data_IF_134848679132
#
_entry.id   IF_134848679132
#
_cell.length_a   1.000
_cell.length_b   1.000
_cell.length_c   1.000
_cell.angle_alpha   90.00
_cell.angle_beta   90.00
_cell.angle_gamma   90.00
#
_symmetry.space_group_name_H-M   'P 1'
#
loop_
_entity.id
_entity.type
_entity.pdbx_description
1 polymer ?
#
# COMPACT_ATOMS: atom_id res chain seq x y z
N UNK A 1 0.63 34.77 -7.46
CA UNK A 1 0.95 33.28 -7.87
C UNK A 1 2.25 33.53 -8.69
N UNK A 2 3.19 33.54 -8.75
CA UNK A 2 4.01 33.33 -9.67
C UNK A 2 3.42 31.82 -10.13
N UNK A 3 2.95 31.22 -10.93
CA UNK A 3 2.96 30.08 -11.76
C UNK A 3 4.61 29.74 -12.27
N UNK A 4 5.02 28.57 -11.27
CA UNK A 4 6.27 27.79 -11.61
C UNK A 4 5.77 27.23 -12.74
N UNK A 5 6.71 27.52 -13.61
CA UNK A 5 6.16 26.92 -14.65
C UNK A 5 7.27 25.95 -15.12
N UNK A 6 7.04 24.62 -14.65
CA UNK A 6 7.41 23.67 -14.80
C UNK A 6 6.85 22.76 -16.05
N UNK A 7 8.30 22.21 -16.77
CA UNK A 7 7.92 21.79 -18.33
C UNK A 7 7.29 20.29 -17.96
N UNK A 8 6.29 20.45 -18.67
CA UNK A 8 5.54 19.09 -18.12
C UNK A 8 6.42 17.54 -18.05
N UNK A 9 7.60 17.73 -18.87
CA UNK A 9 8.53 16.82 -19.73
C UNK A 9 9.33 16.57 -18.34
N UNK A 10 9.21 17.10 -17.55
CA UNK A 10 9.87 17.32 -16.09
C UNK A 10 9.54 16.84 -14.85
N UNK A 11 7.71 16.44 -15.20
CA UNK A 11 7.36 15.69 -14.15
C UNK A 11 7.37 14.18 -13.63
N UNK A 12 7.32 13.53 -12.66
CA UNK A 12 7.17 14.10 -11.45
C UNK A 12 8.32 14.96 -11.13
N UNK A 13 7.88 16.02 -10.11
CA UNK A 13 9.16 17.03 -9.71
C UNK A 13 9.02 17.39 -8.15
N UNK A 14 9.68 17.41 -7.56
CA UNK A 14 10.03 17.43 -6.27
C UNK A 14 11.13 18.18 -5.00
N UNK A 15 11.25 19.32 -4.64
CA UNK A 15 12.19 20.27 -4.68
C UNK A 15 12.19 20.98 -3.07
N UNK A 16 12.86 20.39 -2.02
CA UNK A 16 13.00 21.91 -0.92
C UNK A 16 14.07 22.31 -0.84
N UNK A 17 13.51 23.72 -0.55
CA UNK A 17 14.12 24.72 -0.75
C UNK A 17 15.53 24.89 0.35
N UNK A 18 16.32 25.66 -0.13
CA UNK A 18 17.93 25.53 0.32
C UNK A 18 17.90 25.59 1.75
N UNK A 19 16.84 26.63 2.34
CA UNK A 19 16.78 26.88 4.20
C UNK A 19 16.20 25.82 4.70
N UNK A 20 15.53 24.90 4.25
CA UNK A 20 14.98 23.56 4.64
C UNK A 20 15.62 22.16 4.76
N UNK A 21 16.50 22.55 3.53
CA UNK A 21 17.37 21.27 3.53
C UNK A 21 17.82 20.86 4.45
N UNK A 22 17.41 19.40 5.42
CA UNK A 22 18.25 18.50 6.24
C UNK A 22 17.12 18.68 7.00
N UNK A 23 16.44 19.31 7.71
CA UNK A 23 15.06 19.55 8.01
C UNK A 23 14.55 18.31 8.04
N UNK A 24 13.60 18.25 6.65
CA UNK A 24 13.13 17.35 6.23
C UNK A 24 13.63 16.18 4.56
N UNK A 25 12.93 15.09 4.56
CA UNK A 25 13.50 14.56 3.52
C UNK A 25 12.34 14.66 1.90
N UNK A 26 12.76 14.35 0.80
CA UNK A 26 11.81 14.30 0.06
C UNK A 26 10.95 13.10 0.06
N UNK A 27 11.09 12.30 1.34
CA UNK A 27 10.57 11.20 1.16
C UNK A 27 9.04 11.40 2.51
N UNK A 28 9.42 12.54 3.00
CA UNK A 28 8.50 12.61 4.04
C UNK A 28 7.22 13.23 3.11
N UNK A 29 7.68 14.42 2.39
CA UNK A 29 6.59 14.87 1.51
C UNK A 29 5.40 13.80 0.26
N UNK A 30 5.96 12.17 0.02
CA UNK A 30 5.17 11.45 -0.33
C UNK A 30 4.51 10.54 0.65
N UNK A 31 4.66 10.95 1.44
CA UNK A 31 3.06 10.27 2.83
C UNK A 31 1.96 10.53 2.71
N UNK A 32 0.88 9.57 2.89
CA UNK A 32 -0.51 10.42 2.69
C UNK A 32 -0.70 11.23 3.96
N UNK A 33 0.34 11.14 5.46
CA UNK A 33 -0.06 11.72 6.27
C UNK A 33 1.41 12.09 6.35
N UNK A 34 1.65 13.24 7.20
CA UNK A 34 2.98 13.52 7.57
C UNK A 34 3.01 15.35 8.23
N UNK A 35 4.07 15.60 8.87
CA UNK A 35 3.97 16.70 10.14
C UNK A 35 5.58 16.98 9.24
N UNK A 36 5.78 18.34 9.23
CA UNK A 36 7.12 18.89 8.89
C UNK A 36 6.72 19.92 10.48
N UNK A 37 8.08 20.16 10.80
CA UNK A 37 8.40 20.88 12.39
C UNK A 37 9.64 21.40 11.91
N UNK A 38 9.88 23.02 12.03
CA UNK A 38 10.71 23.65 11.11
C UNK A 38 11.14 24.87 12.86
N UNK A 39 11.77 25.14 13.00
CA UNK A 39 12.33 26.39 13.67
C UNK A 39 13.58 26.98 13.30
N UNK A 40 13.60 28.07 12.88
CA UNK A 40 14.07 29.08 12.42
C UNK A 40 14.62 30.44 12.59
N UNK A 41 15.69 30.71 12.59
CA UNK A 41 16.04 32.15 12.78
C UNK A 41 16.40 33.01 11.26
N UNK A 42 15.67 33.51 10.98
CA UNK A 42 15.55 34.91 9.31
C UNK A 42 16.47 35.95 10.20
N UNK A 43 16.85 36.19 8.87
CA UNK A 43 18.12 37.68 8.69
C UNK A 43 16.24 38.63 8.23
N UNK A 44 15.89 38.22 7.40
CA UNK A 44 14.63 39.11 6.74
C UNK A 44 13.40 38.40 7.28
N UNK A 45 11.65 39.02 6.71
CA UNK A 45 10.63 38.69 6.99
C UNK A 45 10.76 37.42 5.77
N UNK A 46 10.79 35.82 6.16
CA UNK A 46 10.68 34.90 5.30
C UNK A 46 9.66 35.17 3.74
N UNK A 47 10.21 34.44 3.02
CA UNK A 47 9.75 34.74 1.66
C UNK A 47 10.29 33.91 0.49
N UNK A 48 9.04 32.88 -0.16
CA UNK A 48 9.43 31.97 -1.24
C UNK A 48 9.41 30.55 -0.96
N UNK A 49 9.39 29.53 -1.23
CA UNK A 49 8.98 28.21 -1.26
C UNK A 49 9.66 27.11 -0.22
N UNK A 50 9.30 26.59 0.76
CA UNK A 50 9.36 26.02 1.51
C UNK A 50 9.66 24.27 0.98
N UNK A 51 9.04 23.64 0.33
CA UNK A 51 8.97 22.59 -0.44
C UNK A 51 7.63 22.49 -1.90
N UNK A 52 7.99 21.68 -2.50
CA UNK A 52 6.92 21.68 -3.61
C UNK A 52 6.92 20.72 -4.33
N UNK A 53 5.77 19.57 -4.16
CA UNK A 53 5.62 18.38 -5.24
C UNK A 53 4.22 18.36 -6.19
N UNK A 54 4.95 18.51 -7.04
CA UNK A 54 4.40 18.56 -8.65
C UNK A 54 4.35 17.04 -9.68
N UNK A 55 3.18 16.24 -9.64
CA UNK A 55 2.82 15.31 -10.31
C UNK A 55 1.51 15.62 -11.75
N UNK A 56 1.21 14.89 -12.20
CA UNK A 56 0.32 15.49 -13.36
C UNK A 56 -1.27 15.36 -12.68
N UNK A 57 -1.48 14.49 -11.36
CA UNK A 57 -2.70 14.54 -10.55
C UNK A 57 -2.62 15.04 -9.12
N UNK A 58 -1.21 15.36 -8.50
CA UNK A 58 -1.11 15.54 -7.18
C UNK A 58 0.43 16.91 -7.37
N UNK A 59 -0.70 17.88 -6.49
CA UNK A 59 0.37 19.02 -6.58
C UNK A 59 0.03 18.97 -4.23
N UNK A 60 1.30 18.93 -4.10
CA UNK A 60 1.61 19.82 -2.48
C UNK A 60 2.76 20.27 -2.45
N UNK A 61 1.96 22.05 -1.97
CA UNK A 61 2.85 23.16 -2.02
C UNK A 61 3.05 23.55 -0.81
N UNK A 62 4.04 24.08 -0.09
CA UNK A 62 4.29 24.84 0.57
C UNK A 62 5.16 26.17 0.89
N UNK A 63 4.69 27.78 0.77
CA UNK A 63 5.43 28.94 0.49
C UNK A 63 4.96 29.92 1.06
N UNK A 64 5.89 30.54 1.72
CA UNK A 64 5.90 32.24 2.15
C UNK A 64 5.55 33.13 1.42
N UNK A 65 4.49 34.02 1.22
CA UNK A 65 4.11 34.94 0.11
C UNK A 65 3.53 36.26 1.17
N UNK A 66 4.54 37.64 0.73
CA UNK A 66 3.62 38.70 1.23
C UNK A 66 3.34 38.72 3.17
N UNK A 67 3.87 37.94 3.60
CA UNK A 67 3.86 37.33 5.53
C UNK A 67 2.30 36.62 5.58
N UNK A 68 1.77 35.57 4.37
CA UNK A 68 1.00 34.53 4.23
C UNK A 68 2.02 33.12 3.99
N UNK A 69 1.49 32.75 5.17
CA UNK A 69 2.28 30.65 4.82
C UNK A 69 0.96 29.95 4.44
N UNK A 70 1.23 29.79 3.34
CA UNK A 70 0.51 29.04 2.45
C UNK A 70 0.61 27.77 2.03
N UNK A 71 -0.08 26.61 2.35
CA UNK A 71 0.18 25.00 2.17
C UNK A 71 -1.51 24.66 1.43
N UNK A 72 -0.95 24.58 -0.04
CA UNK A 72 -1.88 23.89 -0.75
C UNK A 72 -1.50 22.47 -0.84
N UNK A 73 -2.93 21.31 -1.14
CA UNK A 73 -3.44 20.59 -2.20
C UNK A 73 -4.32 20.23 -2.85
N UNK A 74 -3.55 20.00 -4.01
CA UNK A 74 -4.05 20.08 -5.35
C UNK A 74 -5.26 21.01 -5.61
N UNK A 75 -6.63 21.50 -5.61
CA UNK A 75 -6.98 22.97 -5.62
C UNK A 75 -7.57 23.44 -4.24
N UNK A 76 -7.24 22.86 -3.19
CA UNK A 76 -7.32 23.24 -1.76
C UNK A 76 -6.31 24.07 -1.50
N UNK A 77 -6.14 25.07 -1.02
CA UNK A 77 -5.24 25.62 0.07
C UNK A 77 -6.19 26.36 1.38
N UNK A 78 -4.32 26.01 2.45
CA UNK A 78 -4.91 27.14 3.59
C UNK A 78 -3.64 28.19 3.42
N UNK A 79 -4.22 29.57 3.93
CA UNK A 79 -3.28 30.57 4.49
C UNK A 79 -3.44 31.07 5.70
N UNK A 80 -2.41 31.16 6.33
CA UNK A 80 -2.01 31.28 7.73
C UNK A 80 -1.36 33.37 7.45
N UNK A 81 -2.17 34.34 8.09
CA UNK A 81 -0.95 35.44 8.39
C UNK A 81 -0.65 35.67 9.01
N UNK A 82 0.64 35.65 8.84
CA UNK A 82 1.96 35.43 9.85
C UNK A 82 2.68 36.64 10.07
N UNK A 83 1.83 38.10 9.44
CA UNK A 83 2.98 39.44 9.85
C UNK A 83 2.89 39.60 11.33
N UNK A 84 1.22 39.08 12.29
CA UNK A 84 1.74 39.52 13.63
C UNK A 84 3.45 38.70 14.23
N UNK A 85 3.13 37.32 14.05
CA UNK A 85 4.65 36.48 14.79
C UNK A 85 5.70 37.29 14.04
N UNK A 86 6.07 37.52 12.73
CA UNK A 86 7.16 38.16 11.86
C UNK A 86 7.34 39.58 12.54
N UNK A 87 5.97 40.18 13.15
CA UNK A 87 6.47 41.73 13.39
C UNK A 87 6.87 41.87 14.81
N UNK A 88 6.66 40.05 15.72
CA UNK A 88 7.24 39.76 17.02
C UNK A 88 8.89 39.35 17.31
N UNK A 89 8.74 38.74 16.28
CA UNK A 89 10.40 37.97 16.66
C UNK A 89 10.46 37.39 14.77
N UNK A 90 11.48 37.10 14.44
CA UNK A 90 12.49 36.38 13.62
C UNK A 90 12.91 35.00 13.70
N UNK A 91 12.67 34.62 14.96
CA UNK A 91 12.62 33.40 15.06
C UNK A 91 11.41 32.58 15.49
N UNK A 92 11.26 32.36 14.21
CA UNK A 92 9.84 31.77 13.87
C UNK A 92 9.96 30.04 13.73
N UNK A 93 8.81 29.69 14.28
CA UNK A 93 8.10 27.91 14.12
C UNK A 93 7.37 27.81 13.17
N UNK A 94 7.59 26.34 12.01
CA UNK A 94 6.45 26.13 11.26
C UNK A 94 5.85 24.77 11.65
N UNK A 95 4.76 24.58 12.08
CA UNK A 95 4.17 23.29 12.15
C UNK A 95 3.44 23.17 10.52
N UNK A 96 3.77 22.32 9.40
CA UNK A 96 2.79 22.09 8.63
C UNK A 96 2.34 20.25 8.37
N UNK A 97 1.06 20.38 8.71
CA UNK A 97 0.73 18.81 8.85
C UNK A 97 -0.28 18.71 7.75
N UNK A 98 -0.44 17.27 7.33
CA UNK A 98 -1.28 16.74 6.93
C UNK A 98 -1.79 15.71 6.68
N UNK A 99 -3.37 15.12 6.88
CA UNK A 99 -3.22 14.21 6.34
C UNK A 99 -4.23 13.95 5.08
N UNK A 100 -5.49 12.46 4.96
CA UNK A 100 -6.17 11.95 3.49
C UNK A 100 -6.95 13.11 3.47
N UNK A 101 -7.82 13.96 5.12
CA UNK A 101 -9.15 14.65 4.60
C UNK A 101 -8.56 16.45 5.40
N UNK A 102 -6.92 16.58 5.78
CA UNK A 102 -6.91 17.97 6.55
C UNK A 102 -5.59 18.48 6.20
N UNK A 103 -5.47 19.55 5.81
CA UNK A 103 -4.47 20.37 6.14
C UNK A 103 -4.40 21.20 7.25
N UNK A 104 -3.40 21.61 7.91
CA UNK A 104 -3.53 22.29 9.27
C UNK A 104 -2.17 23.03 9.26
N UNK A 105 -2.07 24.45 9.55
CA UNK A 105 -0.69 25.56 9.64
C UNK A 105 -0.64 25.81 10.38
N UNK A 106 0.71 25.83 11.75
CA UNK A 106 0.83 26.52 12.85
C UNK A 106 2.06 27.62 12.16
N UNK A 107 2.44 28.41 13.15
CA UNK A 107 2.81 29.42 12.87
C UNK A 107 3.23 30.11 14.36
N UNK A 108 4.88 30.16 15.02
CA UNK A 108 4.90 30.56 15.73
C UNK A 108 6.15 31.53 16.69
N UNK A 109 6.08 32.30 17.82
CA UNK A 109 7.96 32.23 18.00
C UNK A 109 8.51 31.65 19.26
N UNK A 110 9.45 31.68 19.06
CA UNK A 110 10.30 30.90 20.70
C UNK A 110 10.17 31.49 21.63
N UNK A 111 9.24 30.53 22.72
CA UNK A 111 8.78 30.88 23.69
C UNK A 111 6.90 30.93 23.65
N UNK A 112 6.44 30.91 22.60
CA UNK A 112 5.16 30.68 22.69
C UNK A 112 4.49 32.16 23.14
N UNK A 113 5.14 33.44 22.36
CA UNK A 113 4.48 34.65 23.00
C UNK A 113 3.16 34.71 21.68
N UNK A 114 3.48 34.50 20.75
CA UNK A 114 2.46 34.58 19.99
C UNK A 114 2.65 33.16 19.05
N UNK A 115 0.86 32.58 19.10
CA UNK A 115 0.70 31.35 18.19
C UNK A 115 -0.47 31.79 17.15
N UNK A 116 -0.50 31.34 15.81
CA UNK A 116 -1.59 31.17 14.89
C UNK A 116 -1.45 30.07 14.63
N UNK A 117 -2.69 29.39 14.36
CA UNK A 117 -3.11 28.14 13.54
C UNK A 117 -4.24 28.47 12.96
N UNK A 118 -4.22 27.81 11.45
CA UNK A 118 -6.04 27.41 11.04
C UNK A 118 -5.53 25.84 10.36
N UNK A 119 -7.04 25.42 9.92
CA UNK A 119 -7.01 23.80 9.76
C UNK A 119 -8.58 23.76 8.53
N UNK A 120 -8.12 23.40 7.94
CA UNK A 120 -8.83 23.41 6.51
C UNK A 120 -9.16 21.53 6.44
N UNK A 121 -10.17 21.38 6.24
CA UNK A 121 -10.84 19.78 5.82
C UNK A 121 -11.00 19.80 4.28
N UNK A 122 -10.27 18.90 3.84
CA UNK A 122 -10.41 18.64 2.24
C UNK A 122 -10.77 17.26 1.66
N UNK A 123 -11.14 17.08 0.53
CA UNK A 123 -11.34 15.69 -0.40
C UNK A 123 -10.33 15.11 0.33
N UNK A 124 -10.83 13.66 -0.13
CA UNK A 124 -9.65 12.16 0.26
C UNK A 124 -8.75 12.20 -0.61
N UNK A 125 -7.36 12.82 -0.50
CA UNK A 125 -6.19 12.79 -1.33
C UNK A 125 -5.33 12.20 -0.81
N UNK A 126 -4.49 11.38 -1.64
CA UNK A 126 -3.42 10.68 -1.37
C UNK A 126 -2.15 10.81 -2.60
N UNK A 127 -1.08 10.57 -2.26
CA UNK A 127 0.20 10.69 -3.76
C UNK A 127 0.00 9.47 -4.23
N UNK A 128 -0.88 9.68 -5.92
CA UNK A 128 -0.33 8.80 -6.68
C UNK A 128 0.65 7.53 -6.82
N UNK A 129 0.21 6.22 -6.76
CA UNK A 129 0.90 5.18 -7.18
C UNK A 129 2.30 5.60 -7.74
N UNK A 130 1.90 5.75 -8.98
CA UNK A 130 3.22 6.19 -10.33
C UNK A 130 3.55 7.51 -9.69
N UNK A 131 3.78 8.17 -8.66
CA UNK A 131 4.23 9.42 -8.27
C UNK A 131 5.43 7.84 -7.18
N UNK A 132 4.65 7.44 -6.37
CA UNK A 132 5.72 6.28 -5.39
C UNK A 132 6.93 5.49 -6.34
N UNK A 133 6.21 5.14 -7.44
CA UNK A 133 7.09 4.05 -8.38
C UNK A 133 8.28 5.03 -8.77
N UNK A 134 8.12 6.32 -9.11
CA UNK A 134 9.08 6.98 -9.60
C UNK A 134 9.88 7.18 -8.88
N UNK A 135 9.72 7.60 -7.37
CA UNK A 135 10.56 8.00 -5.97
C UNK A 135 11.73 6.99 -5.97
N UNK A 136 11.37 5.92 -5.72
CA UNK A 136 11.86 4.46 -5.62
C UNK A 136 12.85 4.16 -6.83
N UNK A 137 12.75 4.67 -8.25
CA UNK A 137 13.29 4.87 -9.62
C UNK A 137 14.66 5.79 -9.55
N UNK A 138 14.35 6.97 -8.63
CA UNK A 138 15.04 7.83 -8.20
C UNK A 138 15.86 7.52 -6.72
N UNK A 139 15.98 6.53 -6.42
CA UNK A 139 16.53 6.12 -5.29
C UNK A 139 15.84 6.90 -3.81
N UNK A 140 15.01 7.47 -4.07
CA UNK A 140 14.05 7.95 -2.91
C UNK A 140 13.92 6.97 -1.74
N UNK A 141 13.27 6.16 -2.77
CA UNK A 141 13.04 4.92 -1.30
C UNK A 141 14.13 3.27 -1.55
N UNK A 142 14.57 3.24 -0.39
CA UNK A 142 15.54 1.97 -0.18
C UNK A 142 15.42 1.21 -0.87
N UNK A 143 15.87 0.57 -2.68
CA UNK A 143 15.22 -0.43 -2.92
C UNK A 143 16.16 -1.96 -1.94
N UNK A 144 15.59 -2.77 -1.40
CA UNK A 144 16.01 -3.84 -1.19
C UNK A 144 16.42 -5.05 -1.92
N UNK A 145 17.42 -5.27 -2.40
CA UNK A 145 18.01 -6.15 -2.80
C UNK A 145 18.05 -7.44 -2.25
N UNK A 146 17.29 -8.57 -3.05
CA UNK A 146 17.53 -9.85 -1.75
C UNK A 146 19.01 -10.38 -2.09
N UNK A 147 19.78 -11.07 -1.22
CA UNK A 147 21.26 -11.93 -1.68
C UNK A 147 20.88 -13.35 -2.18
N UNK A 148 19.95 -13.78 -2.22
CA UNK A 148 19.39 -14.56 -2.83
C UNK A 148 17.60 -14.82 -3.24
N UNK A 149 17.21 -15.98 -4.49
CA UNK A 149 16.10 -16.07 -4.65
C UNK A 149 15.14 -16.81 -3.20
N UNK A 150 16.08 -17.57 -2.88
CA UNK A 150 15.26 -18.36 -1.78
C UNK A 150 15.06 -17.08 -0.83
N UNK A 151 15.75 -16.50 -0.38
CA UNK A 151 15.32 -15.28 1.01
C UNK A 151 14.07 -14.13 0.06
N UNK A 152 14.07 -14.15 -1.22
CA UNK A 152 12.85 -13.27 -1.71
C UNK A 152 11.35 -14.01 -1.69
N UNK A 153 11.66 -15.42 -1.81
CA UNK A 153 11.03 -16.36 -2.11
C UNK A 153 10.09 -16.53 -0.40
N UNK A 154 11.25 -16.61 0.44
CA UNK A 154 10.82 -16.77 1.55
C UNK A 154 10.05 -15.45 2.31
N UNK A 155 10.88 -14.30 2.16
CA UNK A 155 10.11 -13.38 2.12
C UNK A 155 8.20 -13.36 1.65
N UNK A 156 8.03 -13.40 0.49
CA UNK A 156 7.06 -13.90 0.44
C UNK A 156 6.16 -14.86 0.59
N UNK A 157 6.41 -15.84 1.15
CA UNK A 157 5.88 -17.17 1.91
C UNK A 157 5.63 -16.96 2.85
N UNK A 158 6.46 -16.20 4.00
CA UNK A 158 6.21 -15.80 5.33
C UNK A 158 5.28 -14.44 5.23
N UNK A 159 4.73 -13.70 4.45
CA UNK A 159 3.46 -12.67 4.40
C UNK A 159 2.17 -13.31 4.05
N UNK A 160 2.19 -14.58 3.28
CA UNK A 160 1.43 -15.73 2.84
C UNK A 160 1.41 -15.91 3.78
N UNK A 161 1.51 -16.39 5.18
CA UNK A 161 1.84 -17.19 6.09
C UNK A 161 0.94 -16.45 7.16
N UNK A 162 1.33 -14.90 7.48
CA UNK A 162 0.91 -13.91 8.45
C UNK A 162 -0.65 -12.92 7.89
N UNK A 163 -0.46 -13.59 6.42
CA UNK A 163 -2.20 -12.95 5.94
C UNK A 163 -3.17 -12.92 6.25
N UNK A 164 -3.53 -14.39 7.22
CA UNK A 164 -4.52 -14.96 7.65
C UNK A 164 -4.79 -13.99 9.50
N UNK A 165 -3.39 -14.19 9.52
CA UNK A 165 -3.36 -13.42 11.29
C UNK A 165 -3.70 -12.28 10.81
N UNK A 166 -3.28 -11.33 10.08
CA UNK A 166 -3.82 -10.02 9.66
C UNK A 166 -5.37 -9.61 9.13
N UNK A 167 -5.49 -10.59 8.76
CA UNK A 167 -7.31 -10.56 8.60
C UNK A 167 -8.04 -10.68 9.66
N UNK A 168 -7.53 -11.33 10.41
CA UNK A 168 -7.82 -11.79 12.24
C UNK A 168 -8.13 -10.55 12.76
N UNK A 169 -6.87 -9.85 12.67
CA UNK A 169 -6.47 -8.73 13.91
C UNK A 169 -6.89 -7.72 13.38
N UNK A 170 -7.04 -7.28 12.11
CA UNK A 170 -7.84 -5.90 11.33
C UNK A 170 -9.14 -6.09 11.75
N UNK A 171 -10.18 -7.55 12.37
CA UNK A 171 -11.24 -7.37 12.26
C UNK A 171 -11.96 -7.51 10.36
N UNK A 172 -11.19 -7.89 9.74
CA UNK A 172 -11.66 -7.87 8.30
C UNK A 172 -12.10 -9.19 7.45
N UNK A 173 -12.47 -9.93 8.52
CA UNK A 173 -12.69 -11.01 7.74
C UNK A 173 -14.11 -10.92 7.10
N UNK A 174 -14.89 -10.11 7.76
CA UNK A 174 -16.36 -9.48 7.03
C UNK A 174 -15.90 -9.15 5.47
N UNK A 175 -14.83 -8.43 4.98
CA UNK A 175 -14.17 -8.19 3.63
C UNK A 175 -14.47 -9.59 2.49
N UNK A 176 -14.86 -10.18 3.36
CA UNK A 176 -14.77 -11.61 2.12
C UNK A 176 -16.09 -12.16 1.84
N UNK A 177 -17.27 -11.67 2.92
CA UNK A 177 -18.26 -12.10 2.60
C UNK A 177 -19.22 -11.23 1.93
N UNK A 178 -20.17 -11.69 1.36
CA UNK A 178 -21.49 -11.08 1.02
C UNK A 178 -22.61 -11.27 2.00
N UNK A 179 -23.02 -10.12 2.72
CA UNK A 179 -24.17 -10.19 3.47
C UNK A 179 -25.11 -9.95 2.80
N UNK A 180 -26.69 -11.08 3.13
CA UNK A 180 -27.30 -10.89 2.54
C UNK A 180 -28.50 -10.47 3.69
N UNK A 181 -28.91 -9.15 3.05
CA UNK A 181 -29.83 -8.70 4.06
C UNK A 181 -31.84 -8.81 3.66
N UNK A 182 -32.55 -9.22 4.98
CA UNK A 182 -33.80 -8.73 4.31
C UNK A 182 -34.48 -7.74 5.08
N UNK A 183 -34.83 -6.28 4.38
CA UNK A 183 -34.74 -4.76 5.41
C UNK A 183 -33.58 -4.85 6.16
N UNK A 184 -33.65 -4.47 7.65
CA UNK A 184 -32.30 -4.68 8.74
C UNK A 184 -32.03 -5.39 8.81
N UNK A 185 -32.17 -6.79 8.44
CA UNK A 185 -32.06 -8.28 9.13
C UNK A 185 -31.02 -8.98 8.62
N UNK A 186 -29.91 -9.52 9.07
CA UNK A 186 -29.15 -10.24 8.45
C UNK A 186 -30.00 -11.70 8.10
N UNK A 187 -30.23 -11.93 6.94
CA UNK A 187 -30.58 -13.27 6.29
C UNK A 187 -29.38 -14.49 6.02
N UNK A 188 -27.62 -14.24 5.89
CA UNK A 188 -27.22 -15.04 5.79
C UNK A 188 -25.70 -14.25 5.11
N UNK A 189 -24.88 -15.42 5.11
CA UNK A 189 -23.70 -14.68 4.58
C UNK A 189 -22.68 -15.86 3.31
N UNK A 190 -22.74 -15.30 2.41
CA UNK A 190 -21.98 -15.84 1.53
C UNK A 190 -20.76 -15.54 0.94
N UNK A 191 -19.61 -16.45 0.72
CA UNK A 191 -18.41 -16.03 0.09
C UNK A 191 -18.21 -15.35 -0.54
N UNK A 192 -17.44 -14.07 -1.20
CA UNK A 192 -17.14 -13.50 -2.49
C UNK A 192 -17.03 -14.04 -3.83
N UNK A 193 -16.92 -13.79 -4.93
CA UNK A 193 -16.22 -14.67 -5.70
C UNK A 193 -15.02 -14.23 -5.73
N UNK A 194 -14.06 -14.88 -6.34
CA UNK A 194 -12.26 -15.16 -6.63
C UNK A 194 -11.95 -13.60 -7.14
N UNK A 195 -12.63 -13.08 -7.62
CA UNK A 195 -12.20 -11.67 -8.26
C UNK A 195 -12.74 -10.54 -7.34
N UNK A 196 -13.58 -11.13 -7.02
CA UNK A 196 -14.19 -9.59 -5.89
C UNK A 196 -13.33 -9.98 -4.86
N UNK A 197 -12.75 -11.34 -4.44
CA UNK A 197 -11.69 -11.36 -3.21
C UNK A 197 -10.17 -10.69 -3.45
N UNK A 198 -9.72 -10.57 -4.50
CA UNK A 198 -8.49 -10.19 -4.86
C UNK A 198 -8.24 -8.80 -4.69
N UNK A 199 -8.93 -8.01 -4.62
CA UNK A 199 -8.51 -6.37 -3.83
C UNK A 199 -8.42 -6.70 -2.55
N UNK A 200 -9.10 -6.88 -2.20
CA UNK A 200 -9.30 -7.05 -0.41
C UNK A 200 -7.30 -8.22 -0.11
N UNK A 201 -7.32 -8.86 -0.79
CA UNK A 201 -5.69 -9.98 -0.24
C UNK A 201 -4.75 -8.93 -0.98
N UNK A 202 -4.92 -7.92 -2.38
CA UNK A 202 -3.84 -7.05 -2.61
C UNK A 202 -3.74 -5.83 -1.59
N UNK A 203 -4.77 -5.73 -0.66
CA UNK A 203 -4.59 -4.56 0.18
C UNK A 203 -4.03 -5.09 1.30
N UNK A 204 -4.32 -6.38 1.91
CA UNK A 204 -3.55 -6.89 2.92
C UNK A 204 -1.74 -7.16 2.68
N UNK A 205 -1.82 -7.48 1.19
CA UNK A 205 -0.61 -8.14 1.17
C UNK A 205 0.20 -6.73 0.66
N UNK A 206 0.22 -5.88 0.66
CA UNK A 206 0.68 -4.46 -0.74
C UNK A 206 1.38 -4.03 0.38
N UNK A 207 0.99 -3.32 1.62
CA UNK A 207 1.70 -2.44 2.85
C UNK A 207 2.89 -3.64 2.87
N UNK A 208 2.92 -4.44 3.35
CA UNK A 208 4.15 -5.25 3.72
C UNK A 208 5.53 -5.80 2.99
N UNK A 209 4.53 -6.02 1.36
CA UNK A 209 5.17 -6.02 0.14
C UNK A 209 6.24 -5.10 -0.32
N UNK A 210 5.44 -4.07 -0.49
CA UNK A 210 5.89 -2.50 -0.52
C UNK A 210 6.88 -2.18 0.49
N UNK A 211 7.30 -2.45 1.84
CA UNK A 211 8.08 -2.11 2.74
C UNK A 211 8.81 -3.42 2.37
N UNK A 212 9.11 -4.36 1.74
CA UNK A 212 10.19 -5.24 1.37
C UNK A 212 10.60 -5.08 0.14
N UNK A 213 10.34 -4.16 -1.07
CA UNK A 213 10.48 -3.69 -2.04
C UNK A 213 10.01 -4.81 -3.19
N UNK A 214 9.08 -5.52 -2.45
CA UNK A 214 8.36 -6.41 -3.62
C UNK A 214 7.35 -5.74 -3.94
N UNK A 215 7.24 -5.59 -5.85
CA UNK A 215 6.28 -5.34 -6.10
C UNK A 215 4.64 -6.23 -6.33
N UNK A 216 3.67 -5.89 -6.34
CA UNK A 216 2.84 -6.64 -5.94
C UNK A 216 1.85 -6.69 -7.46
N UNK A 217 1.73 -7.41 -8.32
CA UNK A 217 0.96 -7.32 -9.93
C UNK A 217 -0.39 -8.18 -9.62
N UNK A 218 -1.67 -7.45 -9.21
CA UNK A 218 -2.71 -8.48 -9.14
C UNK A 218 -2.97 -8.46 -10.74
N UNK A 219 -3.68 -10.04 -11.36
CA UNK A 219 -4.55 -10.37 -12.29
C UNK A 219 -4.12 -10.06 -13.62
N UNK A 220 -2.70 -10.65 -13.37
CA UNK A 220 -1.72 -10.30 -14.78
C UNK A 220 -1.90 -11.56 -15.73
N UNK A 221 -2.08 -10.74 -16.96
CA UNK A 221 -2.13 -11.54 -18.31
C UNK A 221 -0.87 -12.26 -18.34
N UNK A 222 -1.25 -13.41 -18.62
CA UNK A 222 -0.02 -14.29 -18.92
C UNK A 222 -0.71 -14.68 -20.58
N UNK A 223 0.21 -14.89 -21.36
CA UNK A 223 0.01 -15.28 -23.07
C UNK A 223 -0.87 -16.71 -22.95
N UNK A 224 -1.21 -17.09 -21.59
CA UNK A 224 -1.74 -18.56 -21.46
C UNK A 224 -2.87 -18.45 -20.81
N UNK A 225 -3.33 -17.33 -19.81
CA UNK A 225 -4.64 -17.10 -18.93
C UNK A 225 -3.61 -15.96 -18.14
N UNK A 226 -4.84 -15.29 -17.26
CA UNK A 226 -4.76 -14.40 -16.06
C UNK A 226 -3.97 -15.37 -15.09
N UNK A 227 -3.33 -14.69 -14.32
CA UNK A 227 -2.63 -15.21 -13.06
C UNK A 227 -3.27 -14.80 -12.02
N UNK A 228 -3.74 -15.00 -11.20
CA UNK A 228 -3.76 -13.79 -9.79
C UNK A 228 -2.97 -12.95 -9.37
N UNK A 229 -1.76 -13.66 -9.06
CA UNK A 229 -0.80 -12.26 -8.59
C UNK A 229 0.74 -13.20 -9.58
N UNK A 230 1.33 -11.80 -9.63
CA UNK A 230 2.58 -11.92 -9.68
C UNK A 230 3.34 -11.07 -8.34
N UNK A 231 4.47 -11.54 -7.91
CA UNK A 231 5.16 -10.97 -6.72
C UNK A 231 6.81 -10.35 -7.62
N UNK A 232 7.39 -9.48 -7.56
CA UNK A 232 8.28 -8.86 -8.22
C UNK A 232 9.04 -8.25 -7.28
N UNK A 233 10.77 -8.56 -7.79
CA UNK A 233 11.77 -8.18 -6.77
C UNK A 233 12.93 -8.35 -7.33
N UNK A 234 13.76 -7.34 -7.31
CA UNK A 234 15.54 -7.53 -7.18
C UNK A 234 16.01 -8.63 -6.20
N UNK A 235 16.85 -9.13 -6.90
CA UNK A 235 18.01 -9.95 -6.36
C UNK A 235 19.35 -9.76 -6.87
N UNK A 236 20.28 -10.23 -6.40
CA UNK A 236 21.66 -9.62 -6.55
C UNK A 236 22.12 -10.66 -7.44
N UNK A 237 22.69 -10.26 -8.24
CA UNK A 237 23.69 -10.83 -9.86
C UNK A 237 22.50 -11.26 -10.50
N UNK A 238 20.98 -11.34 -10.54
CA UNK A 238 20.18 -12.41 -11.15
C UNK A 238 19.53 -11.25 -12.10
N UNK A 239 18.93 -10.06 -11.03
CA UNK A 239 17.95 -9.03 -11.37
C UNK A 239 16.58 -9.36 -10.87
N UNK A 240 15.89 -9.20 -11.52
CA UNK A 240 14.49 -9.43 -11.30
C UNK A 240 13.70 -10.35 -11.30
N UNK A 241 13.54 -11.01 -9.91
CA UNK A 241 13.07 -12.09 -9.91
C UNK A 241 11.39 -12.17 -9.57
N UNK A 242 10.68 -13.13 -9.99
CA UNK A 242 8.68 -12.96 -9.94
C UNK A 242 8.53 -14.71 -8.89
N UNK A 243 7.91 -14.43 -8.04
CA UNK A 243 7.02 -15.72 -7.41
C UNK A 243 5.50 -15.44 -8.33
N UNK A 244 4.50 -16.56 -8.34
CA UNK A 244 3.25 -16.61 -9.25
C UNK A 244 2.64 -17.01 -8.20
N UNK A 245 1.31 -16.65 -7.84
CA UNK A 245 0.46 -16.88 -6.92
C UNK A 245 -1.18 -17.12 -7.25
N UNK A 246 -1.38 -18.19 -7.31
CA UNK A 246 -3.37 -18.57 -7.60
C UNK A 246 -3.71 -18.70 -6.80
N UNK A 247 -4.92 -18.25 -6.16
CA UNK A 247 -6.23 -18.26 -5.28
C UNK A 247 -7.34 -19.16 -5.78
N UNK A 248 -8.01 -20.21 -5.45
CA UNK A 248 -8.73 -20.91 -5.39
C UNK A 248 -9.69 -21.02 -3.97
N UNK A 249 -11.10 -20.61 -4.73
CA UNK A 249 -12.25 -21.14 -3.14
C UNK A 249 -11.90 -22.73 -2.55
N UNK A 250 -12.03 -22.87 -1.96
CA UNK A 250 -12.24 -24.52 -1.46
C UNK A 250 -13.20 -25.26 -1.85
N UNK A 251 -14.42 -24.51 -2.75
CA UNK A 251 -15.81 -25.23 -2.73
C UNK A 251 -15.65 -24.95 -4.35
N UNK A 252 -14.49 -24.76 -4.92
CA UNK A 252 -14.59 -24.70 -6.38
C UNK A 252 -14.57 -25.88 -7.08
N UNK A 253 -15.25 -26.04 -7.96
CA UNK A 253 -15.04 -27.49 -8.86
C UNK A 253 -13.80 -27.86 -9.33
N UNK A 254 -12.94 -26.86 -9.62
CA UNK A 254 -11.45 -26.49 -10.44
C UNK A 254 -10.39 -26.74 -8.93
N UNK A 255 -10.47 -26.53 -8.09
CA UNK A 255 -9.87 -26.41 -6.89
C UNK A 255 -8.88 -27.24 -7.17
N UNK A 256 -8.31 -28.20 -7.81
CA UNK A 256 -7.47 -29.13 -8.12
C UNK A 256 -6.68 -28.66 -9.31
N UNK A 257 -7.51 -28.66 -10.25
CA UNK A 257 -7.24 -27.93 -12.13
C UNK A 257 -6.42 -26.67 -11.45
N UNK A 258 -6.15 -25.79 -10.81
CA UNK A 258 -5.42 -24.52 -10.61
C UNK A 258 -4.20 -24.80 -10.11
N UNK A 259 -3.87 -25.96 -9.16
CA UNK A 259 -2.66 -26.66 -8.61
C UNK A 259 -2.10 -27.47 -9.72
N UNK A 260 -2.90 -28.62 -10.47
CA UNK A 260 -1.99 -29.61 -11.15
C UNK A 260 -2.15 -29.02 -12.64
N UNK A 261 -2.36 -27.85 -13.60
CA UNK A 261 -2.69 -27.28 -14.48
C UNK A 261 -2.16 -25.72 -14.78
N UNK A 262 -3.14 -25.09 -13.83
CA UNK A 262 -3.11 -23.32 -14.10
C UNK A 262 -2.18 -22.76 -14.03
N UNK A 263 -1.59 -22.68 -12.87
CA UNK A 263 -0.60 -22.54 -12.39
C UNK A 263 0.93 -23.13 -12.92
N UNK A 264 1.22 -24.31 -12.60
CA UNK A 264 2.30 -24.88 -13.42
C UNK A 264 2.75 -24.50 -14.90
N UNK A 265 1.59 -24.29 -15.64
CA UNK A 265 1.23 -23.86 -17.23
C UNK A 265 1.91 -22.05 -16.77
N UNK A 266 1.27 -21.53 -16.30
CA UNK A 266 1.89 -20.13 -15.82
C UNK A 266 3.73 -20.20 -15.32
N UNK A 267 3.54 -20.94 -15.07
CA UNK A 267 5.57 -20.85 -13.98
C UNK A 267 5.73 -21.39 -15.42
N UNK A 268 5.90 -22.44 -16.00
CA UNK A 268 6.28 -22.72 -17.28
C UNK A 268 6.58 -22.28 -18.66
N UNK A 269 5.18 -21.08 -18.94
CA UNK A 269 5.38 -20.29 -19.74
C UNK A 269 6.12 -19.25 -19.38
N UNK A 270 6.22 -18.58 -18.34
CA UNK A 270 7.45 -17.27 -18.30
C UNK A 270 8.76 -18.13 -17.19
N UNK A 271 9.16 -19.17 -17.55
CA UNK A 271 10.70 -19.46 -16.71
C UNK A 271 10.62 -19.64 -15.44
N UNK A 272 9.20 -19.02 -14.54
CA UNK A 272 9.36 -19.14 -13.10
C UNK A 272 8.93 -20.60 -12.16
N UNK A 273 10.67 -19.97 -11.94
CA UNK A 273 10.85 -21.47 -10.44
C UNK A 273 9.96 -21.69 -9.63
N UNK A 274 9.27 -20.51 -8.81
CA UNK A 274 8.53 -20.52 -7.39
C UNK A 274 7.26 -20.01 -7.72
N UNK A 275 6.38 -20.85 -6.99
CA UNK A 275 5.06 -20.59 -6.89
C UNK A 275 4.17 -20.66 -5.61
N UNK A 276 2.85 -20.14 -5.18
CA UNK A 276 2.07 -20.58 -4.27
C UNK A 276 0.69 -20.66 -4.59
N UNK A 277 -0.10 -21.85 -4.01
CA UNK A 277 -0.88 -22.36 -4.56
C UNK A 277 -1.78 -22.50 -3.04
N UNK A 278 -3.16 -20.89 -3.43
CA UNK A 278 -3.60 -20.57 -2.13
C UNK A 278 -5.01 -20.97 -2.24
N UNK A 279 -5.75 -21.62 -0.78
CA UNK A 279 -6.78 -22.18 -0.61
C UNK A 279 -7.48 -21.66 -0.01
N UNK A 280 -9.21 -20.42 0.09
CA UNK A 280 -9.71 -20.07 0.33
C UNK A 280 -10.76 -20.61 1.20
N UNK A 281 -11.02 -21.28 2.09
CA UNK A 281 -11.74 -21.86 3.11
C UNK A 281 -12.68 -21.29 3.92
N UNK A 282 -13.94 -21.50 3.70
CA UNK A 282 -14.71 -20.54 4.28
C UNK A 282 -15.96 -21.55 4.84
N UNK A 283 -15.68 -23.26 5.26
CA UNK A 283 -16.88 -23.67 5.75
C UNK A 283 -16.45 -23.47 7.36
N UNK A 284 -18.10 -22.83 7.86
CA UNK A 284 -18.31 -22.45 9.18
C UNK A 284 -20.03 -22.58 9.57
N UNK A 285 -20.13 -22.37 10.31
CA UNK A 285 -22.12 -22.22 10.32
C UNK A 285 -22.68 -21.30 9.53
N UNK A 286 -22.05 -20.63 8.70
CA UNK A 286 -22.83 -19.87 7.62
C UNK A 286 -22.65 -20.55 6.66
N UNK A 287 -21.95 -21.33 6.21
CA UNK A 287 -21.50 -21.75 4.67
C UNK A 287 -20.93 -23.13 5.28
N UNK A 288 -21.52 -24.27 4.84
CA UNK A 288 -21.28 -26.13 4.91
C UNK A 288 -20.20 -26.33 3.61
N UNK A 289 -19.75 -25.69 2.78
CA UNK A 289 -18.40 -25.89 1.43
C UNK A 289 -17.34 -25.64 1.40
N UNK A 290 -16.65 -27.12 1.21
CA UNK A 290 -16.83 -28.20 0.91
C UNK A 290 -17.19 -28.88 2.03
N UNK A 291 -18.95 -29.91 1.71
CA UNK A 291 -19.80 -30.91 2.55
C UNK A 291 -18.69 -31.91 2.83
N UNK A 292 -18.08 -32.45 1.61
CA UNK A 292 -17.35 -33.74 1.70
C UNK A 292 -15.93 -33.82 2.67
N UNK A 293 -15.75 -32.27 2.78
CA UNK A 293 -13.89 -32.36 2.96
C UNK A 293 -14.40 -31.58 4.25
N UNK A 294 -13.28 -31.84 5.57
CA UNK A 294 -12.45 -31.34 6.46
C UNK A 294 -11.20 -30.63 5.86
N UNK A 295 -10.91 -29.30 6.95
CA UNK A 295 -9.97 -28.53 6.93
C UNK A 295 -8.44 -29.57 6.51
N UNK A 296 -8.22 -30.64 7.39
CA UNK A 296 -7.44 -31.34 7.24
C UNK A 296 -7.19 -32.49 6.00
N UNK A 297 -8.35 -33.34 5.69
CA UNK A 297 -8.91 -33.63 4.22
C UNK A 297 -8.05 -33.32 3.16
N UNK A 298 -8.46 -31.92 3.31
CA UNK A 298 -8.07 -30.68 2.24
C UNK A 298 -6.49 -30.61 2.29
N UNK A 299 -5.36 -30.80 3.52
CA UNK A 299 -4.02 -29.79 3.50
C UNK A 299 -3.90 -31.68 3.05
N UNK A 300 -4.09 -32.61 3.59
CA UNK A 300 -3.78 -33.96 2.75
C UNK A 300 -3.83 -34.19 1.34
N UNK A 301 -5.18 -33.94 0.91
CA UNK A 301 -5.34 -33.80 -0.53
C UNK A 301 -4.31 -32.73 -1.72
N UNK A 302 -3.82 -31.50 -0.84
CA UNK A 302 -2.89 -30.80 -1.79
C UNK A 302 -1.75 -31.28 -1.57
N UNK A 303 -1.73 -31.73 -0.20
CA UNK A 303 0.21 -32.47 -0.39
C UNK A 303 0.11 -33.59 -1.39
N UNK A 304 -0.62 -34.32 -1.52
CA UNK A 304 -0.95 -35.77 -2.15
C UNK A 304 -0.67 -35.17 -3.86
N UNK A 305 -1.93 -34.39 -3.66
CA UNK A 305 -1.97 -33.97 -5.19
C UNK A 305 -0.35 -32.82 -5.51
N UNK A 306 0.12 -32.33 -5.32
CA UNK A 306 1.73 -31.67 -4.92
C UNK A 306 2.82 -32.36 -5.84
N UNK A 307 3.07 -33.97 -4.85
CA UNK A 307 3.50 -34.86 -4.82
C UNK A 307 3.56 -35.48 -6.25
N UNK A 308 2.31 -35.01 -6.44
CA UNK A 308 2.23 -36.14 -7.95
C UNK A 308 2.28 -35.04 -9.23
N UNK A 309 2.47 -33.88 -8.95
CA UNK A 309 2.46 -33.06 -10.19
C UNK A 309 4.30 -33.25 -10.60
N UNK A 310 3.93 -33.43 -12.35
CA UNK A 310 5.70 -33.46 -12.76
C UNK A 310 6.22 -32.27 -13.05
N UNK A 311 5.83 -31.43 -11.92
CA UNK A 311 6.66 -29.72 -12.15
C UNK A 311 8.04 -30.16 -10.57
N UNK A 312 9.02 -29.58 -11.18
CA UNK A 312 9.79 -29.74 -10.26
C UNK A 312 9.69 -28.44 -8.60
N UNK A 313 9.50 -28.89 -7.51
CA UNK A 313 9.11 -28.74 -6.39
C UNK A 313 9.96 -27.44 -5.99
N UNK A 314 9.14 -25.96 -6.69
CA UNK A 314 8.90 -25.10 -6.45
C UNK A 314 7.96 -24.31 -5.91
N UNK A 315 6.41 -25.15 -5.90
CA UNK A 315 5.09 -24.67 -5.57
C UNK A 315 5.06 -24.87 -4.12
N UNK A 316 4.07 -23.96 -3.28
CA UNK A 316 3.79 -24.62 -1.85
C UNK A 316 2.63 -24.14 -1.73
N UNK A 317 1.91 -24.57 -1.04
CA UNK A 317 0.70 -24.68 -0.41
C UNK A 317 -0.21 -23.92 0.81
N UNK A 318 -0.71 -23.18 0.25
CA UNK A 318 -1.52 -22.62 1.67
C UNK A 318 -3.19 -22.48 1.65
N UNK A 319 -3.20 -23.30 3.10
CA UNK A 319 -5.11 -22.33 3.14
C UNK A 319 -5.33 -21.80 4.22
N UNK A 320 -6.20 -20.53 3.34
CA UNK A 320 -7.21 -19.50 4.88
C UNK A 320 -8.29 -19.77 5.00
N UNK A 321 -8.09 -20.14 6.11
CA UNK A 321 -9.25 -20.50 6.82
C UNK A 321 -10.06 -19.02 7.48
N UNK A 322 -10.65 -18.75 6.59
CA UNK A 322 -11.98 -17.43 6.51
C UNK A 322 -12.88 -18.22 6.77
N UNK A 323 -13.57 -19.04 7.08
CA UNK A 323 -15.03 -19.25 7.55
C UNK A 323 -14.90 -18.27 8.78
N UNK A 324 -15.96 -18.03 9.77
CA UNK A 324 -16.73 -17.40 11.09
C UNK A 324 -15.50 -17.45 12.17
N UNK A 325 -14.81 -16.67 13.07
CA UNK A 325 -14.01 -16.80 14.30
C UNK A 325 -15.23 -16.78 15.47
N UNK A 326 -15.52 -17.73 15.71
CA UNK A 326 -15.86 -17.47 17.03
C UNK A 326 -15.21 -16.84 18.25
N UNK A 327 -15.72 -15.81 18.83
CA UNK A 327 -14.88 -14.76 19.91
C UNK A 327 -14.48 -15.55 21.00
N UNK A 328 -15.01 -16.36 21.37
CA UNK A 328 -14.58 -17.91 22.56
C UNK A 328 -13.06 -18.76 22.22
N UNK A 329 -12.59 -18.38 21.28
CA UNK A 329 -11.19 -19.35 20.32
C UNK A 329 -9.51 -17.76 20.30
N UNK A 330 -9.54 -16.56 21.22
CA UNK A 330 -8.77 -15.85 21.16
C UNK A 330 -8.65 -15.82 22.63
#
# INVERSE_FOLDING_TARGET
MQQISIDPRNLPYIAISPTFQGLFTQIDLLRAEGQIVCQLQFLQPPEGEIFTVIDHEFHLIAQVLNCELIFQRNDEAITLDISQVVAASLNIYFIINWSPRHLRLICGNRGGIMVDSDEQATPTVIPPPSLVEWARKQNLLPVKEYKSEEEFRQRIYSSLISLKDKIIETGAINSFWNILYNGSTIKGHLPKKETDIHPTIHFHLYEQMFMGSISVIPERQTGVGNLDFSFAGAVQGRGICEVFVEFKLAHSNNVYHGLEKQLPAYMKNKGIKYGAYCVLWFKCEWFDQPKTLSLEEMENELILRLSKTNYPSGIRTFIFNLGKISPASI
#
